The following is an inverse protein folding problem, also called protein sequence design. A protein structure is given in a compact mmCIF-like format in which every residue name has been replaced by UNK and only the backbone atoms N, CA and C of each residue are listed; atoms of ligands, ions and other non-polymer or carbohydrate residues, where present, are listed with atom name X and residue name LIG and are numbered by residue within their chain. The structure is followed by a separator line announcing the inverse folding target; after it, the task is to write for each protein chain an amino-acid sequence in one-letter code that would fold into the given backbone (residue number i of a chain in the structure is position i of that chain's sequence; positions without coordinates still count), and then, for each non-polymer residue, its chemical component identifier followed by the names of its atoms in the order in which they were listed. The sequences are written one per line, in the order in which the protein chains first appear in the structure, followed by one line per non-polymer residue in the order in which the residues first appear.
data_IF_433671830273
#
_entry.id   IF_433671830273
#
_cell.length_a   1.000
_cell.length_b   1.000
_cell.length_c   1.000
_cell.angle_alpha   90.00
_cell.angle_beta   90.00
_cell.angle_gamma   90.00
#
_symmetry.space_group_name_H-M   'P 1'
#
loop_
_entity.id
_entity.type
_entity.pdbx_description
1 polymer ?
#
# COMPACT_ATOMS: atom_id res chain seq x y z
N UNK A 1 -4.27 6.58 5.99
CA UNK A 1 -3.13 4.82 5.77
C UNK A 1 -2.60 4.43 6.81
N UNK A 2 -2.63 3.52 7.55
CA UNK A 2 -2.27 3.02 8.97
C UNK A 2 -0.89 1.99 8.15
N UNK A 3 0.45 2.54 8.27
CA UNK A 3 1.50 1.77 8.00
C UNK A 3 2.35 1.54 9.55
N UNK A 4 2.58 0.46 9.23
CA UNK A 4 4.09 -0.04 9.93
C UNK A 4 4.95 -0.39 9.34
N UNK A 5 6.28 0.11 9.33
CA UNK A 5 7.56 -0.38 8.51
C UNK A 5 8.08 -1.51 8.91
N UNK A 6 8.02 -2.31 10.06
CA UNK A 6 8.19 -3.22 10.57
C UNK A 6 10.28 -2.96 10.66
N UNK A 7 10.84 -3.98 9.57
CA UNK A 7 11.89 -4.01 9.88
C UNK A 7 12.82 -2.92 8.78
N UNK A 8 11.90 -2.37 7.70
CA UNK A 8 12.26 -1.09 7.42
C UNK A 8 11.98 0.05 7.81
N UNK A 9 12.07 -0.03 9.27
CA UNK A 9 12.13 1.16 9.56
C UNK A 9 13.71 1.51 9.97
N UNK A 10 13.89 2.96 10.05
CA UNK A 10 15.58 3.39 10.57
C UNK A 10 15.34 3.90 11.48
N UNK A 11 14.51 3.44 12.54
CA UNK A 11 14.93 3.48 14.20
C UNK A 11 15.58 2.31 14.93
N UNK A 12 16.06 2.73 15.83
CA UNK A 12 17.08 1.42 16.57
C UNK A 12 16.30 0.32 16.61
N UNK A 13 14.82 0.93 17.11
CA UNK A 13 14.05 -0.03 17.94
C UNK A 13 12.85 -0.59 16.80
N UNK A 14 13.45 -0.96 15.63
CA UNK A 14 12.76 -2.02 14.75
C UNK A 14 12.32 -2.95 15.22
N UNK A 15 11.24 -3.82 14.48
CA UNK A 15 10.44 -4.62 14.97
C UNK A 15 9.91 -5.70 13.77
N UNK A 16 9.99 -6.87 13.70
CA UNK A 16 9.53 -7.64 12.82
C UNK A 16 9.02 -9.35 13.67
N UNK A 17 8.24 -10.03 12.61
CA UNK A 17 7.95 -11.27 12.86
C UNK A 17 9.33 -11.93 13.21
N UNK A 18 10.29 -11.91 12.55
CA UNK A 18 11.49 -12.53 13.33
C UNK A 18 12.94 -11.77 12.82
N UNK A 19 14.11 -11.76 13.65
CA UNK A 19 15.09 -10.82 14.17
C UNK A 19 15.98 -11.10 12.28
N UNK A 20 15.26 -10.81 11.79
CA UNK A 20 16.12 -10.62 10.18
C UNK A 20 16.54 -9.27 9.40
N UNK A 21 17.35 -8.61 9.58
CA UNK A 21 17.59 -7.50 9.15
C UNK A 21 17.21 -7.62 7.68
N UNK A 22 16.93 -6.54 7.23
CA UNK A 22 16.20 -6.22 5.34
C UNK A 22 17.98 -6.14 4.39
N UNK A 23 17.74 -6.24 3.35
CA UNK A 23 19.25 -6.12 1.92
C UNK A 23 19.05 -4.50 2.34
N UNK A 24 17.78 -3.96 2.20
CA UNK A 24 17.83 -2.94 2.16
C UNK A 24 17.99 -1.55 3.48
N UNK A 25 18.10 -2.25 4.77
CA UNK A 25 18.39 -1.39 5.98
C UNK A 25 19.34 -2.98 6.99
N UNK A 26 20.53 -1.89 7.28
CA UNK A 26 21.06 -3.30 8.07
C UNK A 26 20.56 -3.22 9.43
N UNK A 27 19.77 -2.50 9.94
CA UNK A 27 19.17 -2.82 11.51
C UNK A 27 18.51 -4.52 11.80
N UNK A 28 19.15 -4.51 12.79
CA UNK A 28 18.41 -5.62 13.02
C UNK A 28 17.34 -5.60 13.93
N UNK A 29 15.94 -6.19 13.69
CA UNK A 29 15.13 -5.76 14.42
C UNK A 29 14.49 -6.69 15.68
N UNK A 30 14.44 -6.32 16.44
CA UNK A 30 13.24 -7.21 17.60
C UNK A 30 12.43 -8.22 17.12
N UNK A 31 12.72 -9.85 17.49
CA UNK A 31 10.95 -10.03 16.99
C UNK A 31 10.49 -10.01 18.20
N UNK A 32 9.14 -9.82 17.27
CA UNK A 32 7.81 -9.21 18.12
C UNK A 32 7.81 -10.93 19.22
N UNK A 33 7.14 -10.39 20.57
CA UNK A 33 6.46 -11.50 21.45
C UNK A 33 5.48 -11.33 21.20
N UNK A 34 4.32 -12.35 21.25
CA UNK A 34 3.09 -12.63 21.37
C UNK A 34 2.41 -11.52 22.17
N UNK A 35 2.29 -10.88 23.30
CA UNK A 35 1.90 -9.83 24.01
C UNK A 35 2.42 -8.80 23.14
N UNK A 36 3.55 -7.93 22.25
CA UNK A 36 4.14 -6.97 21.86
C UNK A 36 3.18 -7.39 20.25
N UNK A 37 2.61 -8.24 19.96
CA UNK A 37 1.63 -8.64 18.68
C UNK A 37 0.62 -7.92 18.82
N UNK A 38 -0.09 -8.83 20.06
CA UNK A 38 -1.55 -7.98 20.45
C UNK A 38 -2.08 -6.68 21.02
N UNK A 39 -0.61 -6.32 21.37
CA UNK A 39 -0.18 -4.60 21.90
C UNK A 39 -0.21 -3.93 20.01
N UNK A 40 0.18 -4.59 19.26
CA UNK A 40 0.47 -3.48 17.82
C UNK A 40 -1.25 -3.66 17.17
N UNK A 41 -1.73 -5.20 17.15
CA UNK A 41 -3.13 -4.77 17.11
C UNK A 41 -4.14 -4.01 17.15
N UNK A 42 -3.40 -3.65 18.53
CA UNK A 42 -4.90 -2.26 19.73
C UNK A 42 -4.24 -1.44 18.71
N UNK A 43 -3.17 -1.05 18.60
CA UNK A 43 -2.21 0.06 18.31
C UNK A 43 -3.18 -0.04 16.77
N UNK A 44 -2.83 -0.84 15.87
CA UNK A 44 -3.83 -0.24 14.40
C UNK A 44 -5.46 0.32 14.91
N UNK A 45 -6.08 -0.69 16.01
CA UNK A 45 -7.06 -0.54 16.00
C UNK A 45 -7.31 1.00 16.56
N UNK A 46 -6.63 1.39 17.42
CA UNK A 46 -6.36 3.24 18.12
C UNK A 46 -6.65 3.93 16.82
N UNK A 47 -5.39 3.78 16.04
CA UNK A 47 -5.57 4.55 15.15
C UNK A 47 -6.76 4.67 13.83
N UNK A 48 -7.44 3.43 13.79
CA UNK A 48 -8.63 4.10 12.83
C UNK A 48 -9.45 5.09 13.97
N UNK A 49 -9.98 4.28 14.89
CA UNK A 49 -10.60 4.96 15.73
C UNK A 49 -10.25 6.30 15.94
N UNK A 50 -9.08 6.67 16.07
CA UNK A 50 -8.35 8.56 15.97
C UNK A 50 -9.06 8.86 14.68
N UNK A 51 -8.98 8.07 13.81
CA UNK A 51 -9.06 8.65 12.33
C UNK A 51 -10.36 8.97 12.12
N UNK A 52 -11.70 7.86 12.62
CA UNK A 52 -13.07 8.45 12.62
C UNK A 52 -13.20 9.13 13.75
N UNK A 53 -12.57 9.34 14.73
CA UNK A 53 -12.79 10.41 15.62
C UNK A 53 -12.44 11.95 15.39
N UNK A 54 -10.93 12.15 14.12
CA UNK A 54 -11.11 13.19 13.22
C UNK A 54 -11.80 13.75 12.03
N UNK A 55 -12.81 12.89 12.07
CA UNK A 55 -13.95 13.17 10.83
C UNK A 55 -13.31 12.10 9.74
N UNK A 56 -12.78 11.21 9.47
CA UNK A 56 -12.46 10.40 8.28
C UNK A 56 -13.27 9.43 7.87
N UNK A 57 -13.62 9.25 6.59
CA UNK A 57 -14.90 8.22 6.56
C UNK A 57 -14.53 6.91 6.59
N UNK A 58 -12.99 6.90 6.48
CA UNK A 58 -12.18 5.86 6.41
C UNK A 58 -10.83 5.44 6.25
N UNK A 59 -10.37 4.02 6.54
CA UNK A 59 -8.18 4.23 6.63
C UNK A 59 -8.04 2.76 5.75
N UNK A 60 -6.82 2.66 4.88
CA UNK A 60 -6.56 2.07 4.65
C UNK A 60 -5.30 1.32 5.28
N UNK A 61 -5.37 -0.14 5.41
CA UNK A 61 -4.74 -0.74 6.06
C UNK A 61 -3.90 -1.14 5.66
N UNK A 62 -1.87 -1.11 5.56
CA UNK A 62 -0.87 -1.23 4.38
C UNK A 62 -0.84 -2.69 5.21
N UNK A 63 -1.16 -3.49 3.98
CA UNK A 63 -0.79 -5.10 3.92
C UNK A 63 0.10 -5.49 2.81
N UNK A 64 0.88 -4.72 2.25
CA UNK A 64 1.35 -5.00 1.54
C UNK A 64 2.71 -4.30 1.23
N UNK A 65 3.55 -4.23 0.45
CA UNK A 65 5.08 -3.66 -0.47
C UNK A 65 6.59 -4.31 0.79
N UNK A 66 5.75 -5.07 1.71
CA UNK A 66 7.10 -5.79 2.33
C UNK A 66 7.17 -5.14 3.65
N UNK A 67 6.12 -4.50 4.10
CA UNK A 67 6.00 -3.72 5.49
C UNK A 67 5.37 -4.62 6.42
N UNK A 68 5.12 -4.66 7.77
CA UNK A 68 5.25 -5.36 9.12
C UNK A 68 4.12 -6.58 8.84
N UNK A 69 3.00 -5.93 8.22
CA UNK A 69 1.51 -6.85 8.00
C UNK A 69 2.21 -7.88 7.08
N UNK A 70 3.06 -7.94 6.00
CA UNK A 70 3.71 -7.99 4.60
C UNK A 70 4.82 -9.21 4.87
N UNK A 71 5.43 -9.16 5.79
CA UNK A 71 6.57 -9.55 6.69
C UNK A 71 5.68 -10.63 7.65
N UNK A 72 4.65 -10.48 8.70
CA UNK A 72 4.08 -11.60 8.62
C UNK A 72 3.51 -13.13 7.55
N UNK A 73 2.96 -12.43 6.96
CA UNK A 73 2.26 -13.36 5.55
C UNK A 73 3.47 -14.48 4.88
N UNK A 74 4.60 -13.81 4.85
CA UNK A 74 5.25 -14.27 3.95
C UNK A 74 6.41 -15.24 4.50
N UNK A 75 6.71 -15.95 4.35
CA UNK A 75 7.86 -17.23 4.77
C UNK A 75 9.38 -16.58 4.74
N UNK A 76 9.82 -15.76 4.01
CA UNK A 76 10.85 -15.03 3.68
C UNK A 76 11.56 -14.42 4.61
N UNK A 77 10.34 -14.44 5.69
CA UNK A 77 10.47 -13.06 7.07
C UNK A 77 10.07 -13.52 8.33
N UNK A 78 8.96 -14.52 8.09
CA UNK A 78 8.21 -14.98 9.56
C UNK A 78 8.67 -16.93 9.42
N UNK A 79 9.82 -16.88 10.55
CA UNK A 79 10.15 -18.04 11.04
C UNK A 79 9.59 -18.59 12.16
N UNK A 80 8.38 -17.91 12.62
CA UNK A 80 7.88 -18.63 13.53
C UNK A 80 7.17 -20.04 13.89
N UNK A 81 7.43 -20.30 14.22
CA UNK A 81 6.82 -21.52 15.49
C UNK A 81 5.58 -21.51 16.21
N UNK A 82 5.37 -20.51 16.19
CA UNK A 82 3.73 -20.28 17.46
C UNK A 82 2.67 -19.94 16.51
N UNK A 83 1.52 -19.34 17.08
CA UNK A 83 0.01 -19.05 16.82
C UNK A 83 0.54 -18.12 15.41
N UNK A 84 1.69 -17.18 15.82
CA UNK A 84 1.50 -16.28 14.44
C UNK A 84 2.39 -16.74 13.22
N UNK A 85 2.96 -17.88 13.05
CA UNK A 85 4.07 -18.39 12.16
C UNK A 85 3.73 -19.62 11.81
N UNK A 86 4.61 -20.18 10.99
CA UNK A 86 4.91 -21.66 10.46
C UNK A 86 3.65 -21.87 9.50
N UNK A 87 2.55 -22.12 9.61
CA UNK A 87 1.12 -22.57 8.30
C UNK A 87 0.77 -21.32 7.98
N UNK A 88 0.31 -21.20 6.90
CA UNK A 88 -0.23 -20.22 6.17
C UNK A 88 -1.66 -19.55 6.21
N UNK A 89 -1.94 -20.07 7.27
CA UNK A 89 -3.48 -19.58 8.51
C UNK A 89 -2.81 -18.95 9.80
N UNK A 90 -1.55 -19.17 10.23
CA UNK A 90 -1.20 -18.91 11.18
C UNK A 90 -0.60 -17.42 10.47
N UNK A 91 -0.05 -17.06 9.67
CA UNK A 91 1.02 -16.68 8.73
C UNK A 91 0.17 -14.94 8.65
N UNK A 92 -1.02 -15.55 8.34
CA UNK A 92 -2.07 -14.44 7.39
C UNK A 92 -2.90 -13.89 9.28
N UNK A 93 -2.65 -14.15 9.96
CA UNK A 93 -4.30 -14.21 11.60
C UNK A 93 -3.14 -12.97 11.96
N UNK A 94 -2.52 -11.93 12.06
CA UNK A 94 -1.88 -11.00 12.18
C UNK A 94 -2.80 -9.93 11.34
N UNK A 95 -3.10 -9.93 9.99
CA UNK A 95 -3.89 -9.13 8.94
C UNK A 95 -5.13 -9.56 9.45
N UNK A 96 -6.02 -10.66 9.72
CA UNK A 96 -6.96 -10.86 9.79
C UNK A 96 -7.58 -10.45 10.95
N UNK A 97 -6.72 -10.42 11.87
CA UNK A 97 -6.90 -10.18 13.67
C UNK A 97 -7.53 -8.28 13.85
N UNK A 98 -6.54 -7.49 12.85
CA UNK A 98 -6.05 -6.30 12.63
C UNK A 98 -7.70 -5.69 12.04
N UNK A 99 -7.84 -6.43 10.78
CA UNK A 99 -9.17 -5.74 10.27
C UNK A 99 -10.68 -6.16 10.90
N UNK A 100 -10.73 -7.28 11.47
CA UNK A 100 -11.86 -7.62 12.72
C UNK A 100 -11.63 -6.91 13.71
N UNK A 101 -10.91 -6.65 14.17
CA UNK A 101 -10.97 -5.61 15.38
C UNK A 101 -11.38 -4.10 15.23
N UNK A 102 -10.58 -4.05 14.10
CA UNK A 102 -10.69 -2.62 13.70
C UNK A 102 -12.02 -2.47 13.08
N UNK A 103 -12.67 -3.20 12.30
CA UNK A 103 -13.85 -3.42 12.29
C UNK A 103 -14.91 -3.21 13.64
N UNK A 104 -14.81 -4.16 14.20
CA UNK A 104 -15.43 -4.21 15.61
C UNK A 104 -15.26 -2.95 16.29
N UNK A 105 -14.73 -2.31 16.35
CA UNK A 105 -14.40 -0.78 17.14
C UNK A 105 -14.38 0.62 16.02
N UNK A 106 -14.68 0.52 14.95
CA UNK A 106 -15.19 1.75 14.03
C UNK A 106 -16.53 1.33 13.16
N UNK A 107 -17.34 0.33 13.70
CA UNK A 107 -18.81 -0.10 13.16
C UNK A 107 -18.73 0.00 11.80
N UNK A 108 -19.77 -0.60 11.29
CA UNK A 108 -19.86 -0.91 9.91
C UNK A 108 -20.12 -0.06 8.63
N UNK A 109 -20.21 1.45 9.17
CA UNK A 109 -20.16 3.08 7.99
C UNK A 109 -19.05 3.59 8.06
N UNK A 110 -17.88 3.00 8.72
CA UNK A 110 -16.16 3.18 8.41
C UNK A 110 -15.51 2.46 7.46
N UNK A 111 -15.30 3.20 6.60
CA UNK A 111 -14.53 2.44 5.00
C UNK A 111 -13.44 1.81 6.24
N UNK A 112 -13.24 0.50 5.46
CA UNK A 112 -12.05 -0.15 5.84
C UNK A 112 -11.30 -0.80 4.66
N UNK A 113 -10.47 -0.23 3.81
CA UNK A 113 -9.31 -0.44 2.72
C UNK A 113 -8.19 -1.43 3.66
N UNK A 114 -8.22 -2.62 2.95
CA UNK A 114 -7.09 -3.37 2.83
C UNK A 114 -5.74 -3.21 2.04
N UNK A 115 -4.48 -2.85 1.42
CA UNK A 115 -3.51 -2.66 0.75
C UNK A 115 -3.15 -4.10 0.92
N UNK A 116 -3.59 -5.25 -0.46
CA UNK A 116 -2.75 -6.41 -0.64
C UNK A 116 -2.06 -6.65 -1.32
N UNK A 117 -0.92 -7.55 -1.33
CA UNK A 117 0.46 -7.63 -2.26
C UNK A 117 -0.31 -8.41 -2.56
N UNK A 118 -0.02 -8.48 -4.36
CA UNK A 118 -0.58 -9.62 -5.23
C UNK A 118 0.40 -9.98 -5.47
N UNK A 119 1.58 -9.47 -5.95
CA UNK A 119 2.85 -9.96 -6.18
C UNK A 119 3.90 -9.23 -5.31
N UNK A 120 4.53 -9.95 -4.45
CA UNK A 120 5.71 -9.91 -3.54
C UNK A 120 7.22 -9.34 -3.86
N UNK A 121 7.35 -10.53 -5.62
CA UNK A 121 8.51 -10.09 -6.39
C UNK A 121 9.76 -10.64 -5.54
N UNK A 122 9.89 -11.03 -4.36
CA UNK A 122 10.84 -11.60 -3.48
C UNK A 122 10.67 -13.26 -3.67
N UNK A 123 11.50 -13.85 -3.52
CA UNK A 123 11.95 -15.39 -3.03
C UNK A 123 11.08 -15.44 -1.90
N UNK A 124 10.49 -16.44 -1.75
CA UNK A 124 9.79 -16.84 -0.17
C UNK A 124 8.77 -15.65 -0.19
N UNK A 125 7.81 -15.31 -0.72
CA UNK A 125 6.80 -14.82 -0.90
C UNK A 125 5.59 -15.15 -1.03
N UNK A 126 4.05 -14.80 -0.95
CA UNK A 126 3.44 -15.69 -1.40
C UNK A 126 3.24 -16.03 -2.92
N UNK A 127 2.27 -17.16 -2.76
CA UNK A 127 1.88 -17.57 -4.29
C UNK A 127 0.25 -16.73 -4.25
N UNK A 128 -0.12 -17.22 -5.54
CA UNK A 128 -1.38 -16.45 -5.91
C UNK A 128 -2.32 -17.03 -4.80
N UNK A 129 -2.95 -18.69 -5.00
CA UNK A 129 -3.21 -19.20 -4.00
C UNK A 129 -3.32 -18.67 -2.62
N UNK A 130 -2.20 -18.69 -1.97
CA UNK A 130 -2.30 -17.74 -1.08
C UNK A 130 -2.73 -16.59 -0.90
N UNK A 131 -2.25 -15.63 -1.79
CA UNK A 131 -2.97 -14.34 -2.08
C UNK A 131 -4.60 -14.39 -2.03
N UNK A 132 -5.16 -14.95 -2.88
CA UNK A 132 -6.78 -15.76 -3.17
C UNK A 132 -7.38 -16.01 -1.83
N UNK A 133 -6.77 -16.99 -0.66
CA UNK A 133 -7.10 -17.52 0.48
C UNK A 133 -7.07 -16.35 1.59
N UNK A 134 -5.89 -14.66 1.35
CA UNK A 134 -5.94 -14.23 2.30
C UNK A 134 -7.13 -12.80 2.07
N UNK A 135 -7.46 -12.81 0.64
CA UNK A 135 -8.04 -11.77 0.09
C UNK A 135 -9.72 -11.74 0.91
N UNK A 136 -10.07 -13.72 0.67
CA UNK A 136 -11.24 -14.05 1.29
C UNK A 136 -11.50 -13.54 2.86
N UNK A 137 -10.29 -14.16 3.26
CA UNK A 137 -10.35 -14.09 4.50
C UNK A 137 -10.64 -12.84 5.43
N UNK A 138 -9.98 -11.30 4.55
CA UNK A 138 -10.05 -10.54 4.55
C UNK A 138 -11.25 -9.37 4.72
N UNK A 139 -11.74 -9.69 3.26
CA UNK A 139 -13.26 -9.73 3.17
C UNK A 139 -14.60 -10.23 4.42
N UNK A 140 -14.17 -11.18 4.61
CA UNK A 140 -14.75 -11.82 5.81
C UNK A 140 -14.40 -10.82 7.21
N UNK A 141 -13.53 -10.71 7.13
CA UNK A 141 -13.06 -10.17 8.61
C UNK A 141 -13.55 -8.61 8.77
N UNK A 142 -13.78 -8.07 6.93
CA UNK A 142 -14.94 -6.80 6.83
C UNK A 142 -14.38 -5.52 6.59
N UNK A 143 -13.47 -6.05 5.88
CA UNK A 143 -12.69 -4.96 4.95
C UNK A 143 -13.50 -4.33 4.09
N UNK A 144 -14.19 -3.28 3.77
CA UNK A 144 -14.97 -2.60 2.52
C UNK A 144 -14.54 -2.31 1.32
N UNK A 145 -13.24 -2.50 1.10
CA UNK A 145 -12.59 -2.73 -0.25
C UNK A 145 -10.87 -3.03 -0.29
N UNK A 146 -10.28 -4.04 -1.35
CA UNK A 146 -8.91 -4.24 -1.12
C UNK A 146 -8.73 -3.03 -2.42
N UNK A 147 -6.97 -2.86 -1.79
CA UNK A 147 -6.35 -1.97 -2.89
C UNK A 147 -4.78 -3.09 -2.96
N UNK A 148 -4.53 -2.78 -4.26
CA UNK A 148 -3.89 -3.85 -4.59
C UNK A 148 -2.44 -3.48 -4.39
N UNK A 149 -1.56 -3.75 -3.97
CA UNK A 149 -0.02 -3.47 -3.87
C UNK A 149 0.84 -4.74 -4.74
N UNK A 150 2.14 -4.06 -5.28
CA UNK A 150 2.84 -4.61 -6.05
C UNK A 150 4.23 -4.35 -5.74
N UNK A 151 4.47 -5.57 -5.56
CA UNK A 151 6.21 -5.60 -5.71
C UNK A 151 6.67 -5.16 -4.00
N UNK A 152 7.95 -5.70 -2.96
CA UNK A 152 8.51 -5.12 -2.09
C UNK A 152 9.73 -4.43 -2.26
N UNK A 153 10.22 -3.22 -1.20
CA UNK A 153 10.47 -2.95 -1.48
C UNK A 153 12.45 -3.29 -1.98
N UNK A 154 12.56 -4.16 -1.58
CA UNK A 154 14.04 -4.78 -1.83
C UNK A 154 13.67 -5.62 -2.87
N UNK A 155 12.55 -5.84 -4.06
CA UNK A 155 12.23 -6.40 -5.00
C UNK A 155 13.40 -5.62 -6.22
N UNK A 156 13.93 -6.65 -7.10
CA UNK A 156 14.99 -5.98 -7.85
C UNK A 156 13.89 -5.81 -8.93
N UNK A 157 13.14 -6.32 -9.37
CA UNK A 157 11.69 -5.92 -10.49
C UNK A 157 11.23 -4.58 -10.38
N UNK A 158 11.57 -3.70 -11.29
CA UNK A 158 10.90 -2.56 -11.13
C UNK A 158 9.34 -3.17 -11.34
N UNK A 159 8.61 -1.84 -10.78
CA UNK A 159 7.12 -1.74 -10.98
C UNK A 159 6.41 -0.11 -10.95
N UNK A 160 7.50 0.39 -10.70
CA UNK A 160 7.12 1.82 -10.91
C UNK A 160 7.88 2.96 -11.47
N UNK A 161 9.19 2.33 -11.92
CA UNK A 161 9.58 3.33 -12.85
C UNK A 161 9.25 3.72 -14.08
N UNK A 162 9.78 4.23 -15.19
CA UNK A 162 9.80 5.18 -16.45
C UNK A 162 9.60 3.88 -17.50
N UNK A 163 10.63 2.96 -17.12
CA UNK A 163 10.42 1.41 -18.08
C UNK A 163 9.52 0.93 -18.05
N UNK A 164 8.71 0.91 -17.04
CA UNK A 164 7.66 -0.20 -16.25
C UNK A 164 6.32 0.47 -17.39
N UNK A 165 6.01 -0.77 -18.42
CA UNK A 165 4.65 0.42 -19.41
C UNK A 165 3.58 0.24 -18.24
N UNK A 166 2.63 1.37 -18.53
CA UNK A 166 1.76 1.72 -18.41
C UNK A 166 0.62 0.79 -18.23
N UNK A 167 -0.02 0.68 -17.13
CA UNK A 167 -0.95 -0.33 -16.10
C UNK A 167 -0.48 -1.43 -16.50
N UNK A 168 0.91 -1.77 -16.38
CA UNK A 168 1.60 -2.80 -16.52
C UNK A 168 0.80 -4.51 -15.20
N UNK A 169 0.47 -4.09 -13.91
CA UNK A 169 0.01 -4.74 -13.59
C UNK A 169 -1.66 -5.16 -13.03
N UNK A 170 -2.24 -4.48 -13.66
CA UNK A 170 -3.72 -4.43 -13.52
C UNK A 170 -4.45 -5.36 -13.59
N UNK A 171 -3.73 -6.17 -14.66
CA UNK A 171 -4.06 -7.89 -14.82
C UNK A 171 -4.29 -8.93 -13.53
N UNK A 172 -3.16 -8.18 -12.79
CA UNK A 172 -3.71 -9.12 -11.15
C UNK A 172 -4.41 -8.84 -10.76
N UNK A 173 -5.10 -7.47 -10.37
CA UNK A 173 -6.04 -6.87 -9.52
C UNK A 173 -7.59 -7.60 -10.38
N UNK A 174 -7.63 -8.00 -12.12
CA UNK A 174 -8.28 -8.52 -12.60
C UNK A 174 -8.71 -10.04 -12.29
N UNK A 175 -7.96 -10.44 -12.48
CA UNK A 175 -7.52 -12.11 -11.36
C UNK A 175 -7.83 -12.16 -10.22
N UNK A 176 -8.19 -11.36 -9.13
CA UNK A 176 -8.82 -11.28 -8.10
C UNK A 176 -9.96 -10.74 -8.38
N UNK A 177 -10.85 -10.33 -9.13
CA UNK A 177 -12.19 -10.23 -8.85
C UNK A 177 -13.18 -11.22 -9.38
N UNK A 178 -13.30 -12.54 -9.28
CA UNK A 178 -14.01 -13.67 -9.56
C UNK A 178 -14.36 -14.33 -8.20
N UNK A 179 -13.10 -13.34 -7.01
CA UNK A 179 -12.56 -14.26 -5.70
C UNK A 179 -13.51 -13.50 -4.72
N UNK A 180 -13.72 -12.41 -4.68
CA UNK A 180 -13.75 -11.46 -3.56
C UNK A 180 -15.49 -10.84 -4.29
N UNK A 181 -16.70 -10.47 -3.38
CA UNK A 181 -17.38 -9.79 -3.64
C UNK A 181 -17.22 -8.38 -3.50
N UNK A 182 -16.24 -7.59 -2.66
CA UNK A 182 -15.83 -6.44 -2.26
C UNK A 182 -15.49 -5.15 -3.74
N UNK A 183 -15.35 -4.17 -3.99
CA UNK A 183 -14.88 -3.77 -4.75
C UNK A 183 -13.34 -3.73 -4.93
N UNK A 184 -12.48 -3.54 -5.72
CA UNK A 184 -11.18 -3.99 -5.65
C UNK A 184 -10.63 -2.52 -6.16
N UNK A 185 -9.50 -1.97 -5.64
CA UNK A 185 -8.80 -1.01 -6.70
C UNK A 185 -7.27 -1.29 -7.15
N UNK A 186 -6.71 -0.71 -8.35
CA UNK A 186 -5.94 -1.46 -8.75
C UNK A 186 -4.83 0.01 -8.81
N UNK A 187 -3.65 -0.36 -8.95
CA UNK A 187 -2.36 0.81 -8.97
C UNK A 187 -1.37 0.47 -9.95
N UNK A 188 -0.32 1.47 -9.76
CA UNK A 188 1.04 1.08 -10.23
C UNK A 188 0.71 1.46 -11.73
N UNK A 189 1.26 2.63 -12.40
CA UNK A 189 1.82 3.17 -13.66
C UNK A 189 0.59 3.79 -14.74
N UNK A 190 -0.20 4.04 -13.25
CA UNK A 190 -1.58 4.76 -14.01
C UNK A 190 -1.11 6.03 -13.92
N UNK A 191 -1.06 6.83 -15.02
CA UNK A 191 -0.92 8.13 -14.94
C UNK A 191 -1.37 9.22 -15.76
N UNK A 192 -2.24 8.88 -16.89
CA UNK A 192 -3.05 9.74 -17.30
C UNK A 192 -4.91 9.53 -17.06
N UNK A 193 -6.03 10.22 -17.28
CA UNK A 193 -7.10 9.64 -17.03
C UNK A 193 -7.82 8.72 -18.32
N UNK A 194 -6.90 9.07 -19.67
CA UNK A 194 -7.77 7.70 -20.67
C UNK A 194 -6.99 6.83 -20.25
N UNK A 195 -6.04 6.29 -19.05
CA UNK A 195 -5.32 5.21 -19.29
C UNK A 195 -6.52 4.45 -17.68
N UNK A 196 -6.72 5.51 -16.69
CA UNK A 196 -7.42 5.18 -15.65
C UNK A 196 -8.78 4.57 -16.11
N UNK A 197 -9.55 5.25 -17.25
CA UNK A 197 -10.63 5.34 -17.92
C UNK A 197 -10.76 3.70 -18.64
N UNK A 198 -9.20 3.41 -19.63
CA UNK A 198 -9.57 2.16 -19.86
C UNK A 198 -9.03 1.41 -19.27
N UNK A 199 -8.42 1.21 -18.01
CA UNK A 199 -8.43 -0.12 -17.16
C UNK A 199 -10.18 0.19 -16.35
N UNK A 200 -10.49 0.74 -16.27
CA UNK A 200 -12.16 0.39 -15.52
C UNK A 200 -12.84 -0.17 -16.36
N UNK A 201 -13.13 0.34 -17.86
CA UNK A 201 -13.70 -0.59 -19.12
C UNK A 201 -13.20 -1.28 -19.30
N UNK A 202 -12.13 -2.15 -19.34
CA UNK A 202 -11.82 -3.35 -19.41
C UNK A 202 -11.91 -4.52 -18.02
N UNK A 203 -12.65 -3.91 -17.45
CA UNK A 203 -12.64 -4.56 -16.10
C UNK A 203 -11.48 -4.89 -15.16
N UNK A 204 -10.86 -4.41 -15.24
CA UNK A 204 -9.82 -4.90 -14.67
C UNK A 204 -9.47 -4.85 -12.86
N UNK A 205 -10.15 -3.46 -12.87
CA UNK A 205 -10.36 -2.81 -11.33
C UNK A 205 -12.22 -1.97 -11.47
N UNK A 206 -12.97 -1.99 -9.92
CA UNK A 206 -13.56 -1.00 -10.10
C UNK A 206 -12.82 0.25 -9.75
N UNK A 207 -12.08 0.63 -9.09
CA UNK A 207 -11.37 1.71 -8.69
C UNK A 207 -10.02 1.89 -9.13
N UNK A 208 -9.44 2.76 -9.18
CA UNK A 208 -7.88 3.58 -9.46
C UNK A 208 -7.07 4.16 -8.14
N UNK A 209 -6.58 3.72 -7.96
CA UNK A 209 -5.20 4.50 -7.20
C UNK A 209 -4.25 5.19 -8.08
N UNK A 210 -3.96 6.39 -7.56
CA UNK A 210 -2.64 7.13 -7.77
C UNK A 210 -2.13 7.69 -7.01
N UNK A 211 -0.87 7.90 -6.73
CA UNK A 211 -0.28 8.77 -5.75
C UNK A 211 0.60 9.63 -6.46
N UNK A 212 1.58 9.49 -7.30
CA UNK A 212 3.03 10.45 -8.13
C UNK A 212 1.94 11.22 -8.97
N UNK A 213 0.79 10.94 -9.23
CA UNK A 213 0.23 11.45 -10.73
C UNK A 213 0.07 13.42 -10.33
N UNK A 214 -0.85 12.42 -8.72
CA UNK A 214 -1.29 14.04 -7.69
C UNK A 214 -0.15 14.66 -7.44
N UNK A 215 0.99 14.23 -7.24
CA UNK A 215 2.56 15.07 -6.83
C UNK A 215 2.72 15.78 -7.85
N UNK A 216 2.74 15.35 -8.85
CA UNK A 216 2.76 16.02 -10.60
C UNK A 216 1.86 16.93 -11.05
N UNK A 217 0.44 16.91 -10.28
CA UNK A 217 -0.70 17.76 -10.18
C UNK A 217 -1.62 17.64 -9.42
N UNK A 218 -2.08 18.34 -8.62
CA UNK A 218 -2.89 18.41 -7.93
C UNK A 218 -4.23 18.16 -8.33
N UNK A 219 -4.23 19.33 -9.54
CA UNK A 219 -5.42 19.63 -9.98
C UNK A 219 -5.94 18.47 -11.54
N UNK A 220 -4.91 17.40 -11.21
CA UNK A 220 -5.85 16.27 -11.91
C UNK A 220 -6.71 15.75 -12.33
N UNK A 221 -7.29 15.37 -10.92
CA UNK A 221 -8.99 15.14 -11.37
C UNK A 221 -10.06 16.46 -12.25
N UNK A 222 -9.61 17.55 -11.43
CA UNK A 222 -10.54 18.90 -11.91
C UNK A 222 -10.00 19.10 -13.63
N UNK A 223 -8.75 18.78 -13.89
CA UNK A 223 -8.64 18.65 -15.33
C UNK A 223 -9.32 17.83 -16.31
N UNK A 224 -9.05 16.31 -15.59
CA UNK A 224 -10.05 15.28 -16.28
C UNK A 224 -11.27 15.68 -16.13
N UNK A 225 -11.92 15.71 -15.03
CA UNK A 225 -13.44 16.41 -14.99
C UNK A 225 -13.84 17.40 -15.88
N UNK A 226 -12.85 18.68 -16.34
CA UNK A 226 -13.45 19.37 -17.45
C UNK A 226 -12.53 19.20 -18.69
N UNK A 227 -12.60 18.38 -18.90
CA UNK A 227 -12.10 18.08 -20.52
C UNK A 227 -10.40 18.63 -20.94
N UNK A 228 -9.98 19.04 -19.61
CA UNK A 228 -8.52 19.73 -20.12
C UNK A 228 -7.21 19.06 -19.67
N UNK A 229 -7.54 17.48 -19.89
CA UNK A 229 -6.36 16.22 -20.22
C UNK A 229 -4.89 16.49 -20.67
N UNK A 230 -5.02 17.44 -21.78
CA UNK A 230 -3.99 18.42 -22.02
C UNK A 230 -3.10 19.48 -21.71
N UNK A 231 -3.76 20.10 -20.18
CA UNK A 231 -2.96 20.62 -18.98
C UNK A 231 -2.52 20.03 -17.92
N UNK A 232 -2.23 18.41 -17.95
CA UNK A 232 -2.06 17.57 -16.97
C UNK A 232 -0.81 17.62 -17.15
N UNK A 233 0.25 17.81 -15.91
CA UNK A 233 1.26 17.63 -15.46
C UNK A 233 1.71 16.19 -15.33
N UNK A 234 1.80 15.45 -15.94
CA UNK A 234 2.00 14.04 -16.51
C UNK A 234 3.21 13.51 -15.17
N UNK A 235 3.18 12.72 -14.58
CA UNK A 235 4.22 12.00 -13.98
C UNK A 235 5.00 10.99 -14.77
N UNK A 236 6.04 11.18 -15.11
CA UNK A 236 7.03 10.50 -16.30
C UNK A 236 7.87 8.83 -15.46
N UNK A 237 7.41 8.90 -14.33
CA UNK A 237 7.62 8.20 -13.50
C UNK A 237 9.29 7.63 -13.26
N UNK A 238 9.82 9.17 -13.41
CA UNK A 238 11.31 9.11 -13.18
C UNK A 238 11.98 8.95 -11.59
N UNK A 239 10.97 8.96 -10.35
CA UNK A 239 11.65 8.60 -9.25
C UNK A 239 12.48 9.64 -8.51
N UNK A 240 13.08 10.83 -9.31
CA UNK A 240 14.43 11.32 -8.92
C UNK A 240 13.89 12.52 -7.65
N UNK A 241 12.90 12.97 -7.70
CA UNK A 241 12.78 14.16 -7.17
C UNK A 241 11.52 13.68 -6.08
N UNK A 242 10.75 12.45 -5.98
CA UNK A 242 10.24 11.95 -5.13
C UNK A 242 10.77 10.86 -4.15
N UNK A 243 10.88 9.67 -4.68
CA UNK A 243 11.61 8.47 -4.15
C UNK A 243 13.02 8.69 -3.63
N UNK A 244 13.84 9.20 -4.58
CA UNK A 244 15.15 9.29 -4.20
C UNK A 244 15.52 10.36 -3.67
N UNK A 245 14.97 11.03 -2.96
CA UNK A 245 14.59 12.34 -1.90
C UNK A 245 14.37 11.50 -0.93
N UNK A 246 13.26 10.70 -0.12
CA UNK A 246 13.18 10.45 0.35
C UNK A 246 13.94 9.41 0.91
N UNK A 247 14.41 8.52 0.14
CA UNK A 247 15.68 7.69 0.20
C UNK A 247 17.22 8.32 0.49
N UNK A 248 17.66 9.89 0.40
CA UNK A 248 18.44 10.58 0.75
C UNK A 248 17.96 11.46 1.96
N UNK A 249 16.59 11.43 2.79
CA UNK A 249 16.32 11.83 3.63
C UNK A 249 16.09 13.14 3.34
N UNK A 250 16.19 13.89 2.05
CA UNK A 250 15.16 15.27 1.26
C UNK A 250 14.24 15.49 1.47
N UNK A 251 13.92 16.45 1.22
CA UNK A 251 12.13 16.73 1.15
C UNK A 251 11.88 16.22 0.11
N UNK A 252 10.91 15.37 -0.17
CA UNK A 252 9.80 15.44 -1.49
C UNK A 252 9.90 16.31 -2.15
N UNK A 253 10.10 16.35 -3.79
CA UNK A 253 8.94 17.00 -4.43
C UNK A 253 8.78 16.34 -5.90
N UNK A 254 8.74 16.96 -7.01
CA UNK A 254 8.80 16.55 -8.23
C UNK A 254 9.06 17.04 -9.46
N UNK A 255 9.93 16.54 -10.18
CA UNK A 255 10.56 16.74 -11.59
C UNK A 255 9.64 17.57 -12.56
N UNK A 256 8.54 17.15 -12.79
CA UNK A 256 7.79 18.03 -13.13
C UNK A 256 6.78 19.07 -12.56
N UNK A 257 7.20 19.21 -11.19
CA UNK A 257 6.33 20.06 -10.21
C UNK A 257 7.17 20.57 -9.38
N UNK A 258 7.69 21.87 -9.37
CA UNK A 258 9.05 22.44 -8.65
C UNK A 258 8.59 22.77 -7.66
N UNK A 259 6.83 22.88 -7.41
CA UNK A 259 5.78 23.08 -6.35
C UNK A 259 5.71 22.41 -5.10
N UNK A 260 5.28 20.98 -5.75
CA UNK A 260 5.16 20.03 -5.42
C UNK A 260 5.99 19.83 -3.25
N UNK A 261 5.16 20.09 -2.28
CA UNK A 261 6.07 20.09 -1.35
C UNK A 261 6.66 21.57 -1.11
N UNK A 262 6.40 22.70 -1.62
CA UNK A 262 6.70 24.06 -1.63
C UNK A 262 5.61 25.01 -1.61
N UNK A 263 4.79 24.80 -1.93
CA UNK A 263 3.33 25.04 -2.34
C UNK A 263 3.33 26.63 -1.58
N UNK A 264 3.98 26.59 -0.63
CA UNK A 264 4.38 27.85 0.57
C UNK A 264 4.91 28.63 0.62
N UNK A 265 6.01 28.23 0.02
CA UNK A 265 7.71 29.19 -0.50
C UNK A 265 7.25 29.46 -1.75
N UNK A 266 7.02 28.76 -2.92
CA UNK A 266 6.73 29.25 -4.37
C UNK A 266 5.03 29.24 -4.63
N UNK A 267 4.89 30.78 -3.99
CA UNK A 267 3.62 31.09 -4.72
C UNK A 267 3.30 31.69 -6.08
N UNK A 268 2.42 31.49 -6.77
CA UNK A 268 2.57 31.42 -8.17
C UNK A 268 1.60 32.98 -8.40
N UNK A 269 2.05 34.55 -8.44
CA UNK A 269 1.00 35.41 -8.84
C UNK A 269 0.84 35.17 -10.42
N UNK A 270 -0.52 35.23 -10.62
CA UNK A 270 -0.85 35.52 -12.47
C UNK A 270 -0.23 36.93 -12.64
N UNK A 271 0.69 37.27 -13.50
CA UNK A 271 1.19 37.74 -14.32
C UNK A 271 0.13 39.29 -15.38
#
# INVERSE_FOLDING_TARGET
QILHTGRYSHQKNAVAPSALAAPINPILPHALTASEIEQTIADFVNCAQLAQSAGYDGVEIMGSEGYLINQFIAKRTNHRDDAWGGSYANRIRLAIEIVRRTRQAVGEHFMIIYRLSMLDLVEGGSSLAEVIELAKAIEKAGATLINTGIGWHEARIPTIATKVPRAAFTWVTQRLKSAVNIPLITSNRINTPAMAEHVLAEGHADVVSMARPFLADPQFLLKAEQNRSDEINTCIGCNQACLDHIFSGKLTSCLVNPRACHETELVMTPV
#
